data_IF_333320213414
#
_entry.id   IF_333320213414
#
_cell.length_a   1.000
_cell.length_b   1.000
_cell.length_c   1.000
_cell.angle_alpha   90.00
_cell.angle_beta   90.00
_cell.angle_gamma   90.00
#
_symmetry.space_group_name_H-M   'P 1'
#
loop_
_entity.id
_entity.type
_entity.pdbx_description
1 polymer ?
#
# COMPACT_ATOMS: atom_id res chain seq x y z
N UNK A 1 8.37 -29.51 3.71
CA UNK A 1 7.30 -28.33 3.54
C UNK A 1 8.25 -26.52 2.94
N UNK A 2 7.98 -26.41 1.74
CA UNK A 2 8.09 -25.21 1.35
C UNK A 2 7.89 -24.56 2.24
N UNK A 3 8.36 -23.47 2.47
CA UNK A 3 7.42 -22.40 3.33
C UNK A 3 8.13 -21.12 1.61
N UNK A 4 6.63 -20.76 1.39
CA UNK A 4 6.26 -20.31 0.63
C UNK A 4 6.78 -18.24 1.43
N UNK A 5 7.65 -18.21 1.14
CA UNK A 5 7.94 -16.94 1.39
C UNK A 5 7.55 -15.59 1.00
N UNK A 6 7.02 -15.10 1.14
CA UNK A 6 6.91 -13.64 0.61
C UNK A 6 8.36 -12.64 0.88
N UNK A 7 8.81 -11.80 0.43
CA UNK A 7 10.07 -11.46 0.73
C UNK A 7 9.55 -9.97 0.35
N UNK A 8 9.48 -8.94 0.88
CA UNK A 8 9.37 -7.66 0.78
C UNK A 8 9.71 -6.45 1.79
N UNK A 9 9.04 -5.39 1.39
CA UNK A 9 9.18 -4.19 2.70
C UNK A 9 7.99 -2.90 2.12
N UNK A 10 7.79 -2.49 3.06
CA UNK A 10 6.82 -1.10 2.41
C UNK A 10 7.56 -0.31 3.56
N UNK A 11 7.55 1.24 2.94
CA UNK A 11 7.98 2.79 3.91
C UNK A 11 6.24 3.30 4.07
N UNK A 12 6.05 4.15 4.55
CA UNK A 12 5.23 4.92 4.68
C UNK A 12 4.81 5.56 5.27
N UNK A 13 5.20 7.36 5.05
CA UNK A 13 5.32 8.83 5.47
C UNK A 13 4.30 9.20 5.82
N UNK A 14 3.63 9.97 6.88
CA UNK A 14 2.22 11.12 6.98
C UNK A 14 3.14 12.51 7.30
N UNK A 15 2.29 13.17 6.51
CA UNK A 15 2.51 14.34 6.76
C UNK A 15 1.23 15.34 6.75
N UNK A 16 1.36 16.93 7.47
CA UNK A 16 0.55 17.48 7.20
C UNK A 16 0.10 18.59 5.91
N UNK A 17 -0.62 19.34 5.59
CA UNK A 17 -0.76 19.88 4.45
C UNK A 17 0.71 20.91 4.32
N UNK A 18 1.43 21.39 5.49
CA UNK A 18 2.52 22.09 5.91
C UNK A 18 3.66 21.31 5.45
N UNK A 19 3.64 19.78 5.36
CA UNK A 19 4.80 18.81 5.23
C UNK A 19 5.44 18.83 6.36
N UNK A 20 4.72 18.99 7.86
CA UNK A 20 5.40 18.29 9.02
C UNK A 20 4.79 17.50 9.35
N UNK A 21 6.04 16.34 10.34
CA UNK A 21 5.54 14.99 9.98
C UNK A 21 4.20 14.80 11.07
N UNK A 22 3.18 14.12 10.73
CA UNK A 22 1.97 13.82 11.29
C UNK A 22 1.85 12.38 11.97
N UNK A 23 2.72 12.22 12.41
CA UNK A 23 2.97 10.90 12.90
C UNK A 23 4.26 9.84 13.12
N UNK A 24 4.05 8.70 13.32
CA UNK A 24 5.28 7.74 13.22
C UNK A 24 5.45 7.27 11.49
N UNK A 25 6.30 6.83 11.28
CA UNK A 25 6.35 6.17 9.92
C UNK A 25 5.81 4.92 10.17
N UNK A 26 5.23 3.98 9.02
CA UNK A 26 4.88 2.78 8.98
C UNK A 26 6.18 2.15 7.98
N UNK A 27 6.46 1.14 8.49
CA UNK A 27 7.86 0.69 7.91
C UNK A 27 7.70 -0.67 8.52
N UNK A 28 7.48 -1.80 7.48
CA UNK A 28 7.39 -3.69 7.73
C UNK A 28 8.04 -3.99 6.38
N UNK A 29 8.14 -5.06 6.95
CA UNK A 29 8.91 -6.63 5.84
C UNK A 29 8.02 -7.50 5.76
N UNK A 30 7.09 -7.37 6.67
CA UNK A 30 5.57 -8.08 6.39
C UNK A 30 4.63 -7.66 5.15
N UNK A 31 4.77 -8.71 4.09
CA UNK A 31 4.11 -7.75 2.82
C UNK A 31 3.64 -9.47 2.26
N UNK A 32 1.98 -8.60 1.85
CA UNK A 32 1.84 -10.15 1.11
C UNK A 32 1.43 -9.45 -0.01
N UNK A 33 1.22 -10.23 -1.19
CA UNK A 33 0.56 -9.86 -2.84
C UNK A 33 -0.57 -10.58 -3.01
N UNK A 34 -1.06 -10.55 -3.83
CA UNK A 34 -2.24 -10.94 -4.75
C UNK A 34 -2.25 -10.43 -5.83
N UNK A 35 -2.54 -10.98 -6.92
CA UNK A 35 -2.74 -10.10 -8.63
C UNK A 35 -3.71 -9.24 -8.46
N UNK A 36 -4.82 -9.55 -7.19
CA UNK A 36 -4.90 -7.90 -7.32
C UNK A 36 -5.17 -6.67 -6.38
N UNK A 37 -4.22 -7.12 -5.27
CA UNK A 37 -3.65 -6.57 -4.30
C UNK A 37 -2.38 -6.23 -3.48
N UNK A 38 -2.10 -5.74 -2.77
CA UNK A 38 -0.82 -5.57 -2.63
C UNK A 38 -1.34 -5.20 -0.41
N UNK A 39 -0.82 -6.09 0.64
CA UNK A 39 -1.07 -5.38 2.02
C UNK A 39 0.33 -5.58 2.60
N UNK A 40 0.60 -4.67 3.43
CA UNK A 40 1.46 -4.61 4.19
C UNK A 40 0.97 -4.64 5.98
N UNK A 41 1.83 -5.12 6.93
CA UNK A 41 1.20 -5.28 8.59
C UNK A 41 2.06 -5.21 9.39
N UNK A 42 2.02 -4.42 10.04
CA UNK A 42 2.72 -4.30 11.35
C UNK A 42 1.92 -4.49 12.71
N UNK A 43 2.11 -5.71 13.41
CA UNK A 43 0.65 -5.58 14.84
C UNK A 43 -0.73 -5.59 14.31
N UNK A 44 -0.91 -4.01 14.68
CA UNK A 44 -2.79 -4.04 14.49
C UNK A 44 -2.98 -2.87 13.05
N UNK A 45 -1.62 -2.83 12.58
CA UNK A 45 -1.88 -1.69 11.59
C UNK A 45 -1.63 -2.53 10.65
N UNK A 46 -2.25 -2.34 9.19
CA UNK A 46 -1.83 -2.09 8.05
C UNK A 46 -2.17 -1.50 6.84
N UNK A 47 -1.01 -1.82 6.16
CA UNK A 47 -1.82 -0.67 4.79
C UNK A 47 -2.45 -1.77 3.62
N UNK A 48 -3.08 -1.33 2.89
CA UNK A 48 -3.58 -2.36 1.89
C UNK A 48 -3.87 -1.28 0.85
N UNK A 49 -3.70 -2.12 -0.48
CA UNK A 49 -4.24 -1.51 -1.92
C UNK A 49 -4.95 -2.46 -2.54
N UNK A 50 -5.74 -2.34 -3.05
CA UNK A 50 -6.58 -3.21 -3.47
C UNK A 50 -6.99 -2.48 -5.39
N UNK A 51 -7.25 -3.62 -6.07
CA UNK A 51 -7.06 -3.48 -8.16
C UNK A 51 -8.51 -3.63 -7.76
N UNK A 52 -9.46 -3.39 -9.13
CA UNK A 52 -10.97 -3.91 -9.41
C UNK A 52 -10.24 -5.33 -10.28
N UNK A 53 -9.23 -5.21 -10.93
CA UNK A 53 -8.81 -6.88 -11.21
C UNK A 53 -7.41 -6.80 -11.13
N UNK A 54 -7.09 -8.15 -11.49
CA UNK A 54 -5.68 -8.73 -11.85
C UNK A 54 -4.86 -7.60 -12.77
N UNK A 55 -3.72 -7.15 -12.13
CA UNK A 55 -2.94 -6.50 -13.09
C UNK A 55 -2.11 -7.48 -13.88
N UNK A 56 -2.05 -6.68 -15.24
CA UNK A 56 -1.10 -7.94 -15.78
C UNK A 56 0.03 -6.93 -15.84
N UNK A 57 1.30 -8.02 -16.55
CA UNK A 57 2.24 -7.40 -16.40
C UNK A 57 2.85 -6.62 -16.73
N UNK A 58 3.49 -5.65 -16.20
CA UNK A 58 3.97 -3.84 -16.82
C UNK A 58 3.60 -3.21 -15.44
N UNK A 59 3.60 -1.91 -15.57
CA UNK A 59 3.55 -0.90 -15.13
C UNK A 59 1.81 -0.23 -15.44
N UNK A 60 1.25 0.29 -13.79
CA UNK A 60 -0.26 0.62 -14.13
C UNK A 60 -0.48 1.78 -13.04
N UNK A 61 -0.85 2.75 -13.61
CA UNK A 61 -1.26 3.68 -13.09
C UNK A 61 -2.87 4.17 -12.61
N UNK A 62 -3.58 4.45 -11.42
CA UNK A 62 -4.31 4.31 -11.43
C UNK A 62 -4.82 5.21 -10.23
N UNK A 63 -6.04 6.16 -10.00
CA UNK A 63 -6.63 6.42 -8.75
C UNK A 63 -7.44 5.63 -7.84
N UNK A 64 -6.97 5.91 -6.38
CA UNK A 64 -7.32 5.41 -5.56
C UNK A 64 -8.46 6.20 -4.56
N UNK A 65 -9.37 6.02 -4.00
CA UNK A 65 -10.39 6.56 -3.66
C UNK A 65 -11.50 5.81 -3.13
N UNK A 66 -13.05 5.59 -2.26
CA UNK A 66 -13.94 5.59 -1.82
C UNK A 66 -14.71 5.48 -3.04
N UNK A 67 -14.67 6.64 -4.15
CA UNK A 67 -15.85 6.14 -5.57
C UNK A 67 -14.99 5.33 -6.76
N UNK A 68 -13.69 5.29 -6.25
CA UNK A 68 -12.47 4.36 -7.45
C UNK A 68 -12.81 3.41 -7.80
N UNK A 69 -12.38 2.64 -8.87
CA UNK A 69 -12.60 1.18 -8.92
C UNK A 69 -11.04 0.50 -8.05
N UNK A 70 -9.90 1.22 -7.42
CA UNK A 70 -9.04 0.38 -7.01
C UNK A 70 -9.03 1.55 -5.45
N UNK A 71 -8.51 1.04 -4.17
CA UNK A 71 -8.62 1.39 -3.20
C UNK A 71 -7.13 1.35 -2.57
N UNK A 72 -7.25 2.36 -1.70
CA UNK A 72 -6.08 2.21 -0.67
C UNK A 72 -6.85 2.52 0.96
N UNK A 73 -6.21 1.87 1.92
CA UNK A 73 -6.83 1.76 3.25
C UNK A 73 -5.83 1.66 3.78
N UNK A 74 -5.70 2.67 5.01
CA UNK A 74 -4.22 2.48 6.72
C UNK A 74 -5.99 1.73 7.67
N UNK A 75 -4.97 0.96 8.51
CA UNK A 75 -5.40 0.87 9.92
C UNK A 75 -4.49 1.15 10.33
N UNK A 76 -4.71 2.42 11.81
CA UNK A 76 -3.74 2.77 12.33
C UNK A 76 -3.99 2.29 13.80
N UNK A 77 -4.42 0.92 13.71
CA UNK A 77 -4.58 0.31 15.20
C UNK A 77 -6.05 0.03 15.70
N UNK A 78 -6.48 1.41 15.34
CA UNK A 78 -8.29 1.55 15.92
C UNK A 78 -9.28 1.86 15.28
N UNK A 79 -8.92 2.19 14.00
CA UNK A 79 -10.16 2.40 12.77
C UNK A 79 -9.54 2.29 11.39
N UNK A 80 -10.07 1.82 10.54
CA UNK A 80 -10.15 1.69 9.03
C UNK A 80 -10.05 3.34 8.32
N UNK A 81 -8.97 3.68 7.48
CA UNK A 81 -8.95 5.11 6.90
C UNK A 81 -9.16 4.46 5.76
N UNK A 82 -10.21 5.58 4.63
CA UNK A 82 -9.55 5.53 3.22
C UNK A 82 -9.37 6.23 3.14
N UNK A 83 -8.25 6.12 1.68
CA UNK A 83 -7.60 7.25 1.33
C UNK A 83 -7.99 7.42 -0.02
N UNK A 84 -7.60 8.97 -0.44
CA UNK A 84 -8.17 9.02 -1.81
C UNK A 84 -6.52 9.86 -2.63
N UNK A 85 -5.99 9.57 -3.47
CA UNK A 85 -5.08 9.52 -4.31
C UNK A 85 -4.60 9.02 -5.65
N UNK A 86 -3.52 8.57 -5.93
CA UNK A 86 -2.64 7.65 -6.87
C UNK A 86 -1.95 6.93 -6.64
N UNK A 87 -2.09 5.84 -7.29
CA UNK A 87 -0.43 4.99 -6.95
C UNK A 87 -0.68 4.40 -8.29
N UNK A 88 1.29 4.09 -8.65
CA UNK A 88 1.81 3.40 -9.53
C UNK A 88 2.27 2.17 -8.96
N UNK A 89 1.63 1.02 -9.96
CA UNK A 89 1.96 -0.31 -9.46
C UNK A 89 2.57 -0.84 -10.75
N UNK A 90 4.35 -2.05 -10.67
CA UNK A 90 4.30 -2.41 -11.43
C UNK A 90 4.48 -4.08 -10.92
N UNK A 91 3.83 -4.81 -12.08
CA UNK A 91 3.60 -6.48 -11.88
C UNK A 91 4.79 -6.92 -12.81
N UNK A 92 5.31 -7.52 -11.99
CA UNK A 92 6.98 -8.79 -12.88
C UNK A 92 6.99 -10.02 -12.27
N UNK A 93 7.55 -10.43 -13.46
CA UNK A 93 7.82 -11.92 -13.37
C UNK A 93 6.40 -12.40 -13.44
N UNK A 94 5.53 -13.03 -13.93
CA UNK A 94 4.51 -13.84 -13.83
C UNK A 94 3.82 -13.40 -12.61
N UNK A 95 3.63 -12.63 -11.97
CA UNK A 95 2.87 -12.03 -10.87
C UNK A 95 3.83 -12.09 -9.65
N UNK A 96 4.95 -12.68 -9.38
CA UNK A 96 5.46 -12.96 -8.43
C UNK A 96 6.50 -12.14 -7.82
N UNK A 97 6.51 -10.34 -8.78
CA UNK A 97 6.70 -9.40 -7.94
C UNK A 97 5.66 -7.93 -8.52
N UNK A 98 5.57 -7.32 -7.26
CA UNK A 98 5.20 -5.65 -6.92
C UNK A 98 5.84 -5.47 -6.87
N UNK A 99 6.32 -3.78 -7.67
CA UNK A 99 6.73 -2.86 -6.54
C UNK A 99 6.10 -1.73 -6.56
N UNK A 100 5.94 -0.58 -6.32
CA UNK A 100 4.78 0.55 -6.54
C UNK A 100 5.45 1.56 -5.73
N UNK A 101 4.85 2.61 -5.43
CA UNK A 101 3.99 3.71 -4.70
C UNK A 101 3.13 4.33 -5.19
N UNK A 102 2.89 5.22 -4.43
CA UNK A 102 1.05 6.03 -3.69
C UNK A 102 1.59 7.28 -3.24
N UNK A 103 0.67 8.35 -3.43
CA UNK A 103 0.18 9.60 -3.26
C UNK A 103 -1.29 9.83 -3.00
N UNK A 104 -1.33 9.85 -1.33
CA UNK A 104 -2.94 10.20 -1.56
C UNK A 104 -3.22 11.03 -0.15
N UNK A 105 -3.91 11.42 0.18
CA UNK A 105 -4.69 12.20 1.38
C UNK A 105 -5.95 11.64 2.17
N UNK A 106 -6.15 11.90 3.63
CA UNK A 106 -7.54 11.48 4.56
C UNK A 106 -7.65 11.84 5.25
N UNK A 107 -8.70 12.17 5.91
CA UNK A 107 -9.09 12.87 6.92
C UNK A 107 -8.72 12.39 8.16
N UNK A 108 -7.97 12.51 9.19
CA UNK A 108 -8.60 12.01 10.91
C UNK A 108 -8.59 13.28 11.55
N UNK A 109 -9.66 13.18 12.58
CA UNK A 109 -9.77 13.89 13.96
C UNK A 109 -9.69 15.48 13.32
N UNK A 110 -10.68 15.71 12.07
CA UNK A 110 -10.87 17.24 11.70
C UNK A 110 -10.06 17.54 10.98
N UNK A 111 -8.28 16.43 10.22
CA UNK A 111 -7.37 17.17 9.90
C UNK A 111 -6.89 16.45 8.79
N UNK A 112 -6.96 16.82 7.38
CA UNK A 112 -6.08 16.48 5.92
C UNK A 112 -4.68 16.08 6.32
N UNK A 113 -4.45 14.76 6.26
CA UNK A 113 -2.87 14.22 5.99
C UNK A 113 -2.39 13.73 5.04
N UNK A 114 -1.58 14.05 4.34
CA UNK A 114 -1.09 13.36 3.32
C UNK A 114 -0.22 12.18 3.70
N UNK A 115 -0.05 11.49 2.98
CA UNK A 115 0.40 9.78 3.20
C UNK A 115 0.98 9.24 1.78
N UNK A 116 2.74 8.57 1.90
CA UNK A 116 3.21 8.79 0.82
C UNK A 116 3.77 6.82 1.37
N UNK A 117 3.88 6.66 -0.09
CA UNK A 117 4.27 5.25 0.18
C UNK A 117 5.26 4.35 -1.00
N UNK A 118 6.28 3.39 -0.30
CA UNK A 118 6.89 2.38 -1.49
C UNK A 118 6.48 1.33 -1.32
N UNK A 119 6.30 0.35 -1.78
CA UNK A 119 6.45 -1.06 -1.64
C UNK A 119 7.62 -1.93 -2.57
N UNK A 120 8.19 -2.72 -2.27
CA UNK A 120 9.13 -3.82 -3.08
C UNK A 120 8.86 -5.15 -2.65
N UNK A 121 8.18 -5.99 -3.28
CA UNK A 121 7.40 -7.48 -2.89
C UNK A 121 7.85 -8.84 -4.05
N UNK A 122 8.75 -9.78 -3.38
CA UNK A 122 8.67 -11.02 -4.24
C UNK A 122 8.28 -12.32 -3.67
N UNK A 123 7.66 -13.18 -4.55
CA UNK A 123 6.71 -14.50 -3.96
C UNK A 123 8.31 -14.92 -4.46
N UNK A 124 8.96 -15.82 -2.98
CA UNK A 124 10.49 -17.03 -3.24
C UNK A 124 9.53 -18.17 -3.05
N UNK A 125 9.74 -19.00 -4.23
CA UNK A 125 9.48 -20.14 -4.12
C UNK A 125 10.77 -20.87 -4.09
N UNK A 126 11.60 -21.54 -2.80
CA UNK A 126 12.60 -22.59 -3.09
C UNK A 126 12.05 -23.28 -4.02
#
# INVERSE_FOLDING_TARGET
MSTDLFVGKMNVKFSFEDGEPAGPDFDTDKIQIAPNAVQASESKKFVQMTYKENLPVGPHDFKVGPEEPSRLEYNNGERLIQVTGTAHVTVSNSQRQQDGNFDGTFELDGFTRQMKGTFDCKYFVE
#
